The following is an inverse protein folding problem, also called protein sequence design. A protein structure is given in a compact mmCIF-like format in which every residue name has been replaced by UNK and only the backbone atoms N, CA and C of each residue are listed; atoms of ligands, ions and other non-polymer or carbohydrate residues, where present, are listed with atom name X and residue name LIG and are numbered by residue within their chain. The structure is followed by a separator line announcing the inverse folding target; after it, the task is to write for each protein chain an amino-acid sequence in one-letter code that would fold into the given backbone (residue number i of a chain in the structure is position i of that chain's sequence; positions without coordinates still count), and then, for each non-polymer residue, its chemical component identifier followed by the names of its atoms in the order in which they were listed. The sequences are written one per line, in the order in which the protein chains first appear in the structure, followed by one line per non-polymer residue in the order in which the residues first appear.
data_IF_498041934491
#
_entry.id   IF_498041934491
#
_cell.length_a   1.000
_cell.length_b   1.000
_cell.length_c   1.000
_cell.angle_alpha   90.00
_cell.angle_beta   90.00
_cell.angle_gamma   90.00
#
_symmetry.space_group_name_H-M   'P 1'
#
loop_
_entity.id
_entity.type
_entity.pdbx_description
1 polymer ?
#
# COMPACT_ATOMS: atom_id res chain seq x y z
N UNK A 1 45.51 39.98 -4.67
CA UNK A 1 45.13 38.19 -4.94
C UNK A 1 43.72 38.29 -6.18
N UNK A 2 43.98 38.01 -7.22
CA UNK A 2 42.81 37.79 -8.74
C UNK A 2 42.40 36.78 -8.28
N UNK A 3 40.78 36.56 -8.00
CA UNK A 3 40.26 35.75 -7.78
C UNK A 3 39.59 35.60 -9.36
N UNK A 4 39.34 33.88 -9.60
CA UNK A 4 38.79 33.76 -10.77
C UNK A 4 37.67 33.35 -10.21
N UNK A 5 36.98 34.35 -11.56
CA UNK A 5 35.52 33.91 -11.44
C UNK A 5 34.64 33.12 -12.08
N UNK A 6 33.73 32.54 -11.56
CA UNK A 6 33.21 31.69 -12.53
C UNK A 6 32.46 32.11 -13.97
N UNK A 7 32.77 31.37 -15.24
CA UNK A 7 32.21 31.70 -16.32
C UNK A 7 30.91 31.39 -16.26
N UNK A 8 29.89 32.76 -17.12
CA UNK A 8 28.61 31.89 -17.39
C UNK A 8 28.56 30.88 -18.06
N UNK A 9 29.62 30.56 -19.08
CA UNK A 9 29.75 29.13 -20.16
C UNK A 9 29.38 27.76 -19.12
N UNK A 10 30.62 28.32 -17.93
CA UNK A 10 30.85 26.98 -17.14
C UNK A 10 29.42 26.79 -16.52
N UNK A 11 28.39 28.06 -16.16
CA UNK A 11 27.72 27.67 -15.13
C UNK A 11 26.54 27.43 -16.05
N UNK A 12 26.08 27.19 -17.76
CA UNK A 12 25.16 27.00 -18.23
C UNK A 12 25.11 25.49 -18.66
N UNK A 13 27.11 25.32 -19.19
CA UNK A 13 27.19 23.87 -19.33
C UNK A 13 26.59 22.95 -17.85
N UNK A 14 26.95 22.96 -17.02
CA UNK A 14 26.22 22.79 -15.71
C UNK A 14 25.03 22.66 -15.36
N UNK A 15 24.62 23.30 -15.32
CA UNK A 15 22.81 23.63 -15.81
C UNK A 15 22.16 22.59 -16.58
N UNK A 16 22.43 22.38 -17.83
CA UNK A 16 22.51 21.18 -19.16
C UNK A 16 22.68 20.24 -18.58
N UNK A 17 23.83 19.32 -18.19
CA UNK A 17 23.73 18.48 -17.48
C UNK A 17 23.07 18.35 -16.33
N UNK A 18 22.75 18.76 -15.19
CA UNK A 18 22.22 18.80 -14.20
C UNK A 18 20.61 18.50 -15.27
N UNK A 19 20.03 19.14 -15.92
CA UNK A 19 19.10 18.92 -16.35
C UNK A 19 18.60 17.65 -17.16
N UNK A 20 20.06 16.84 -18.03
CA UNK A 20 19.69 15.36 -18.67
C UNK A 20 19.84 14.47 -17.32
N UNK A 21 20.44 14.66 -16.30
CA UNK A 21 20.59 13.47 -15.19
C UNK A 21 19.21 13.91 -14.20
N UNK A 22 18.38 14.85 -13.93
CA UNK A 22 17.14 15.30 -13.44
C UNK A 22 16.03 14.05 -13.95
N UNK A 23 16.20 14.22 -15.03
CA UNK A 23 15.02 13.70 -16.37
C UNK A 23 14.98 12.27 -16.07
N UNK A 24 16.34 11.56 -15.98
CA UNK A 24 15.85 10.18 -14.87
C UNK A 24 15.81 9.78 -13.58
N UNK A 25 16.90 11.08 -12.92
CA UNK A 25 16.81 10.94 -10.91
C UNK A 25 15.34 11.03 -10.80
N UNK A 26 14.24 11.94 -11.24
CA UNK A 26 13.61 12.47 -10.52
C UNK A 26 12.49 11.36 -10.54
N UNK A 27 11.77 10.38 -11.78
CA UNK A 27 10.54 9.62 -12.09
C UNK A 27 11.62 8.55 -11.20
N UNK A 28 13.10 8.17 -11.14
CA UNK A 28 13.11 7.26 -9.91
C UNK A 28 12.83 7.41 -8.80
N UNK A 29 13.05 8.22 -7.94
CA UNK A 29 12.76 8.76 -7.01
C UNK A 29 11.89 8.86 -6.67
N UNK A 30 11.00 9.55 -7.43
CA UNK A 30 9.05 8.93 -7.16
C UNK A 30 8.71 7.88 -6.86
N UNK A 31 9.45 6.80 -7.68
CA UNK A 31 9.30 5.21 -7.57
C UNK A 31 9.50 4.61 -6.60
N UNK A 32 11.03 5.60 -5.92
CA UNK A 32 11.31 4.64 -4.46
C UNK A 32 10.21 5.59 -3.49
N UNK A 33 10.05 6.18 -3.45
CA UNK A 33 9.13 7.21 -2.21
C UNK A 33 8.08 6.65 -2.25
N UNK A 34 7.06 6.05 -3.62
CA UNK A 34 6.03 5.59 -3.43
C UNK A 34 5.89 4.12 -2.70
N UNK A 35 6.94 3.63 -3.32
CA UNK A 35 7.27 2.38 -2.58
C UNK A 35 7.50 1.80 -1.19
N UNK A 36 8.27 2.81 -0.47
CA UNK A 36 8.07 3.43 0.67
C UNK A 36 6.82 3.89 0.90
N UNK A 37 5.78 4.52 0.99
CA UNK A 37 4.78 5.02 1.68
C UNK A 37 3.85 3.72 1.30
N UNK A 38 4.08 2.90 0.52
CA UNK A 38 3.04 1.53 0.30
C UNK A 38 3.51 0.57 1.37
N UNK A 39 4.90 0.86 1.80
CA UNK A 39 5.39 -0.24 2.41
C UNK A 39 4.81 0.21 3.99
N UNK A 40 5.15 1.35 4.17
CA UNK A 40 4.24 2.45 5.45
C UNK A 40 3.20 1.69 5.85
N UNK A 41 2.15 2.02 4.66
CA UNK A 41 0.77 1.17 4.68
C UNK A 41 0.39 -0.21 4.99
N UNK A 42 1.42 -0.91 4.83
CA UNK A 42 1.22 -2.75 4.90
C UNK A 42 1.83 -2.98 6.47
N UNK A 43 2.50 -1.38 6.93
CA UNK A 43 2.89 -1.62 8.44
C UNK A 43 1.87 -1.11 9.48
N UNK A 44 1.35 -0.12 8.62
CA UNK A 44 0.34 0.56 9.54
C UNK A 44 -1.41 -1.01 9.74
N UNK A 45 -1.27 -1.54 8.57
CA UNK A 45 -2.15 -2.40 8.27
C UNK A 45 -1.98 -3.85 9.33
N UNK A 46 -0.74 -3.60 9.84
CA UNK A 46 -0.41 -4.98 10.71
C UNK A 46 -1.01 -4.94 12.13
N UNK A 47 -1.07 -3.93 12.70
CA UNK A 47 -2.59 -3.53 13.96
C UNK A 47 -3.24 -4.59 13.21
N UNK A 48 -4.39 -4.15 12.38
CA UNK A 48 -4.91 -4.69 11.86
C UNK A 48 -5.10 -5.93 11.85
N UNK A 49 -4.42 -6.59 10.63
CA UNK A 49 -4.01 -7.90 11.03
C UNK A 49 -4.29 -8.99 12.24
N UNK A 50 -3.66 -8.09 13.09
CA UNK A 50 -3.32 -8.61 14.55
C UNK A 50 -4.70 -9.00 15.03
N UNK A 51 -5.14 -7.80 15.38
CA UNK A 51 -6.75 -7.67 15.35
C UNK A 51 -7.77 -8.69 14.78
N UNK A 52 -7.60 -8.96 13.71
CA UNK A 52 -8.29 -9.64 13.00
C UNK A 52 -7.88 -11.20 12.97
N UNK A 53 -6.57 -11.64 13.52
CA UNK A 53 -5.88 -12.58 13.71
C UNK A 53 -7.13 -13.03 15.24
N UNK A 54 -6.61 -12.19 16.01
CA UNK A 54 -7.35 -12.45 17.73
C UNK A 54 -8.84 -12.70 17.60
N UNK A 55 -9.37 -11.80 16.69
CA UNK A 55 -10.99 -12.17 17.01
C UNK A 55 -11.39 -13.43 16.20
N UNK A 56 -10.78 -14.20 15.39
CA UNK A 56 -10.84 -15.01 14.40
C UNK A 56 -10.45 -16.14 15.65
N UNK A 57 -9.62 -15.82 16.60
CA UNK A 57 -9.05 -16.95 17.66
C UNK A 57 -9.96 -17.41 18.82
N UNK A 58 -10.55 -16.27 18.80
CA UNK A 58 -11.53 -15.99 20.32
C UNK A 58 -12.93 -16.43 19.79
N UNK A 59 -13.46 -15.91 18.68
CA UNK A 59 -14.92 -16.13 18.34
C UNK A 59 -15.08 -17.37 16.95
N UNK A 60 -14.16 -18.08 16.26
CA UNK A 60 -13.61 -18.71 15.26
C UNK A 60 -14.53 -18.28 14.30
N UNK A 61 -14.96 -16.88 14.12
CA UNK A 61 -15.56 -16.07 13.03
C UNK A 61 -14.91 -15.22 12.78
N UNK A 62 -15.33 -14.33 11.79
CA UNK A 62 -14.43 -12.91 10.74
C UNK A 62 -15.06 -11.55 11.35
N UNK A 63 -14.35 -10.53 12.05
CA UNK A 63 -14.95 -9.47 12.26
C UNK A 63 -16.01 -8.89 11.28
N UNK A 64 -16.81 -8.67 10.78
CA UNK A 64 -17.64 -7.48 10.05
C UNK A 64 -17.34 -6.38 9.40
N UNK A 65 -16.19 -5.55 10.56
CA UNK A 65 -16.04 -4.20 10.53
C UNK A 65 -14.85 -4.02 11.76
N UNK A 66 -14.13 -2.90 11.50
CA UNK A 66 -13.17 -2.92 11.93
C UNK A 66 -14.10 -2.18 13.93
N UNK A 67 -14.95 -2.03 14.01
CA UNK A 67 -15.25 -2.03 15.45
C UNK A 67 -15.39 -3.59 16.29
N UNK A 68 -16.02 -4.27 15.09
CA UNK A 68 -16.50 -5.38 15.68
C UNK A 68 -14.72 -6.60 16.22
N UNK A 69 -13.71 -5.71 15.20
CA UNK A 69 -12.44 -6.27 15.16
C UNK A 69 -11.60 -5.26 16.96
N UNK A 70 -12.07 -4.76 17.14
CA UNK A 70 -11.48 -3.53 18.59
C UNK A 70 -11.13 -2.54 17.91
N UNK A 71 -11.07 -2.13 16.56
CA UNK A 71 -10.04 -1.23 16.36
C UNK A 71 -11.13 0.40 16.20
N UNK A 72 -10.33 1.32 16.04
CA UNK A 72 -10.89 2.98 15.68
C UNK A 72 -11.98 2.32 14.20
N UNK A 73 -12.50 3.44 13.78
CA UNK A 73 -13.21 3.92 12.43
C UNK A 73 -12.08 3.72 11.33
N UNK A 74 -12.57 3.38 9.79
CA UNK A 74 -11.31 3.36 9.52
C UNK A 74 -10.66 4.33 8.42
N UNK A 75 -11.14 5.26 8.67
CA UNK A 75 -10.45 6.72 8.27
C UNK A 75 -9.53 7.07 9.55
N UNK A 76 -9.93 6.64 10.60
CA UNK A 76 -8.76 6.98 12.16
C UNK A 76 -7.74 6.57 12.16
N UNK A 77 -7.71 5.54 11.40
CA UNK A 77 -6.31 4.93 10.76
C UNK A 77 -6.07 4.97 9.65
N UNK A 78 -5.31 5.99 9.93
CA UNK A 78 -4.58 6.69 8.66
C UNK A 78 -2.95 7.58 8.69
N UNK A 79 -2.34 8.24 7.72
CA UNK A 79 -0.93 8.26 7.74
C UNK A 79 -0.90 9.87 7.11
N UNK A 80 -2.06 10.67 7.17
CA UNK A 80 -2.13 11.54 6.47
C UNK A 80 -2.27 11.48 4.69
N UNK A 81 -1.28 12.13 4.14
CA UNK A 81 -1.58 11.70 2.35
C UNK A 81 -1.09 10.46 2.03
N UNK A 82 -0.27 9.56 2.74
CA UNK A 82 0.22 8.49 2.60
C UNK A 82 -0.86 7.42 2.34
N UNK A 83 -1.79 7.16 3.84
CA UNK A 83 -3.00 6.41 3.91
C UNK A 83 -4.24 7.01 4.14
N UNK A 84 -4.95 7.07 3.49
CA UNK A 84 -6.46 7.40 3.99
C UNK A 84 -7.55 6.47 4.48
N UNK A 85 -7.61 5.00 4.58
CA UNK A 85 -8.14 4.53 5.38
C UNK A 85 -7.45 2.98 5.48
N UNK A 86 -8.18 2.45 6.90
CA UNK A 86 -7.57 1.39 6.90
C UNK A 86 -8.92 0.15 7.25
N UNK A 87 -9.87 -0.36 6.29
CA UNK A 87 -11.03 -1.27 6.68
C UNK A 87 -10.60 -2.53 6.27
N UNK A 88 -11.10 -2.97 7.69
CA UNK A 88 -11.67 -4.32 7.94
C UNK A 88 -12.94 -4.48 7.76
N UNK A 89 -13.48 -5.73 6.87
CA UNK A 89 -15.13 -6.30 6.13
C UNK A 89 -14.52 -7.52 5.90
N UNK A 90 -15.89 -7.98 6.46
CA UNK A 90 -16.28 -9.83 6.11
C UNK A 90 -17.53 -9.28 5.09
N UNK A 91 -18.18 -10.64 4.55
CA UNK A 91 -20.11 -10.69 4.10
C UNK A 91 -20.02 -11.63 5.17
N UNK A 92 -21.24 -11.67 5.92
CA UNK A 92 -22.37 -11.47 6.65
C UNK A 92 -23.15 -13.09 6.22
N UNK A 93 -22.64 -13.91 7.25
CA UNK A 93 -23.78 -15.00 6.71
C UNK A 93 -24.33 -15.71 7.73
N UNK A 94 -25.68 -15.64 7.64
CA UNK A 94 -26.97 -15.89 8.81
C UNK A 94 -26.44 -17.24 9.29
N UNK A 95 -26.51 -17.04 10.64
CA UNK A 95 -26.04 -18.97 11.08
C UNK A 95 -24.92 -19.79 10.75
N UNK A 96 -23.81 -18.38 10.19
CA UNK A 96 -22.59 -19.22 9.91
C UNK A 96 -21.30 -18.51 9.73
N UNK A 97 -19.89 -19.03 9.35
CA UNK A 97 -18.63 -18.45 9.61
C UNK A 97 -18.70 -17.37 8.11
N UNK A 98 -18.95 -16.23 8.49
CA UNK A 98 -18.54 -14.73 7.75
C UNK A 98 -17.97 -15.12 6.23
N UNK A 99 -17.83 -14.46 5.77
CA UNK A 99 -16.94 -15.29 4.03
C UNK A 99 -16.36 -13.69 3.71
N UNK A 100 -15.54 -14.24 2.68
CA UNK A 100 -14.82 -12.82 2.35
C UNK A 100 -13.84 -11.99 3.39
N UNK A 101 -13.05 -12.29 4.29
CA UNK A 101 -13.06 -11.88 5.10
C UNK A 101 -11.42 -10.64 4.16
N UNK A 102 -11.60 -9.04 4.78
CA UNK A 102 -10.17 -8.44 3.93
C UNK A 102 -9.95 -7.33 4.91
N UNK A 103 -8.70 -7.00 5.40
CA UNK A 103 -8.22 -6.06 5.58
C UNK A 103 -8.06 -5.35 3.61
N UNK A 104 -8.62 -3.81 3.83
CA UNK A 104 -8.61 -2.96 2.74
C UNK A 104 -7.51 -1.45 3.15
N UNK A 105 -6.37 -1.52 2.54
CA UNK A 105 -5.61 0.10 2.58
C UNK A 105 -6.09 0.60 1.29
N UNK A 106 -6.12 1.62 1.65
CA UNK A 106 -6.70 2.85 0.70
C UNK A 106 -5.30 4.09 0.52
N UNK A 107 -4.47 4.09 -0.34
CA UNK A 107 -3.65 4.99 -0.58
C UNK A 107 -4.30 6.06 -0.86
N UNK A 108 -3.68 7.58 -0.35
CA UNK A 108 -3.55 8.94 -0.89
C UNK A 108 -2.27 9.31 -2.08
N UNK A 109 -2.82 10.61 -1.93
CA UNK A 109 -1.68 11.46 -3.22
C UNK A 109 -0.56 10.90 -3.18
N UNK A 110 0.10 10.66 -2.13
CA UNK A 110 1.79 10.02 -1.99
C UNK A 110 1.99 9.13 -2.97
N UNK A 111 1.33 7.85 -2.51
CA UNK A 111 1.27 6.52 -3.71
C UNK A 111 0.51 6.83 -5.11
N UNK A 112 -0.98 7.05 -5.01
CA UNK A 112 -1.37 7.28 -6.08
C UNK A 112 -3.26 7.13 -6.06
N UNK A 113 -3.97 8.36 -5.74
CA UNK A 113 -5.04 8.35 -4.79
C UNK A 113 -5.98 7.57 -5.62
N UNK A 114 -6.54 6.86 -4.21
CA UNK A 114 -7.66 5.94 -4.35
C UNK A 114 -7.46 4.69 -4.76
N UNK A 115 -5.95 4.45 -4.68
CA UNK A 115 -5.41 3.36 -5.39
C UNK A 115 -5.65 2.25 -3.90
N UNK A 116 -5.72 1.12 -3.73
CA UNK A 116 -5.66 0.08 -2.69
C UNK A 116 -5.07 -1.61 -3.07
N UNK A 117 -4.75 -1.70 -1.33
CA UNK A 117 -4.14 -2.85 -1.58
C UNK A 117 -5.30 -4.04 -0.57
N UNK A 118 -5.04 -5.19 -1.06
CA UNK A 118 -6.14 -5.78 0.01
C UNK A 118 -5.23 -7.03 0.52
N UNK A 119 -5.41 -7.57 1.73
CA UNK A 119 -4.84 -8.78 2.57
C UNK A 119 -5.61 -9.46 3.17
N UNK A 120 -6.18 -10.64 2.24
CA UNK A 120 -7.11 -11.77 2.92
C UNK A 120 -6.45 -12.78 4.00
N UNK A 121 -7.00 -12.81 4.86
CA UNK A 121 -6.39 -14.25 6.20
C UNK A 121 -7.16 -15.53 5.20
N UNK A 122 -6.77 -16.11 5.74
CA UNK A 122 -7.01 -17.50 5.34
C UNK A 122 -6.74 -18.55 6.65
N UNK A 123 -7.57 -18.86 7.12
CA UNK A 123 -7.44 -19.83 8.64
C UNK A 123 -7.39 -21.35 7.95
N UNK A 124 -6.37 -21.76 8.60
CA UNK A 124 -6.05 -23.33 8.48
C UNK A 124 -5.20 -24.09 9.43
N UNK A 125 -5.59 -25.05 9.75
CA UNK A 125 -4.90 -26.22 10.97
C UNK A 125 -4.76 -24.80 12.11
N UNK A 126 -5.61 -24.19 12.63
CA UNK A 126 -5.02 -23.66 14.09
C UNK A 126 -4.00 -22.32 13.78
N UNK A 127 -4.10 -21.69 12.82
CA UNK A 127 -3.09 -20.66 12.01
C UNK A 127 -4.15 -19.72 11.29
N UNK A 128 -3.84 -18.23 11.34
CA UNK A 128 -3.99 -17.36 10.38
C UNK A 128 -2.85 -17.44 8.92
N UNK A 129 -2.83 -17.32 7.99
CA UNK A 129 -2.11 -17.15 7.19
C UNK A 129 -2.43 -16.08 6.26
N UNK A 130 -2.08 -15.30 5.68
CA UNK A 130 -2.00 -13.53 5.23
C UNK A 130 -1.60 -13.52 3.57
N UNK A 131 -2.58 -13.29 2.77
CA UNK A 131 -2.18 -12.82 1.59
C UNK A 131 -2.62 -11.91 0.85
N UNK A 132 -1.31 -11.13 0.34
CA UNK A 132 -1.77 -10.05 -0.43
C UNK A 132 -2.39 -10.40 -1.57
N UNK A 133 -3.69 -10.32 -1.44
CA UNK A 133 -4.80 -11.21 -2.56
C UNK A 133 -4.61 -9.98 -3.72
N UNK A 134 -4.12 -10.07 -4.98
CA UNK A 134 -5.32 -9.49 -6.26
C UNK A 134 -6.07 -10.72 -6.96
N UNK A 135 -6.45 -11.59 -5.83
CA UNK A 135 -7.35 -12.62 -6.84
C UNK A 135 -8.74 -11.30 -6.32
N UNK A 136 -9.74 -11.01 -7.21
CA UNK A 136 -10.61 -10.30 -7.48
C UNK A 136 -10.22 -8.54 -7.82
N UNK A 137 -9.01 -8.13 -7.80
CA UNK A 137 -8.10 -7.04 -9.36
C UNK A 137 -8.79 -5.91 -7.69
N UNK A 138 -9.02 -6.17 -6.49
CA UNK A 138 -8.85 -5.52 -5.42
C UNK A 138 -7.28 -4.80 -4.77
N UNK A 139 -6.03 -5.49 -5.71
CA UNK A 139 -5.21 -4.02 -5.65
C UNK A 139 -5.22 -3.43 -7.23
N UNK A 140 -4.86 -2.28 -6.78
CA UNK A 140 -5.03 -1.16 -7.75
C UNK A 140 -3.88 -0.20 -8.25
N UNK A 141 -3.21 -1.01 -7.35
CA UNK A 141 -1.93 0.06 -6.86
C UNK A 141 -0.98 -0.64 -8.35
N UNK A 142 -0.24 0.01 -8.62
CA UNK A 142 0.55 -0.28 -9.85
C UNK A 142 1.56 -1.56 -8.96
N UNK A 143 2.27 -2.80 -10.15
CA UNK A 143 3.14 -3.72 -9.69
C UNK A 143 3.99 -2.99 -9.24
N UNK A 144 4.75 -2.44 -9.93
CA UNK A 144 6.02 -1.47 -9.77
C UNK A 144 6.13 -0.96 -8.25
N UNK A 145 5.44 -0.88 -7.69
CA UNK A 145 5.35 -0.17 -6.51
C UNK A 145 4.87 -1.35 -4.92
N UNK A 146 4.68 -2.11 -5.62
CA UNK A 146 4.08 -3.12 -4.88
C UNK A 146 5.73 -3.99 -4.12
N UNK A 147 5.58 -4.70 -2.43
CA UNK A 147 6.63 -5.62 -1.79
C UNK A 147 6.51 -7.00 -2.82
N UNK A 148 7.53 -7.46 -3.03
CA UNK A 148 8.04 -9.16 -3.17
C UNK A 148 5.88 -10.00 -3.07
N UNK A 149 5.95 -9.82 -2.26
CA UNK A 149 4.70 -10.38 -1.33
C UNK A 149 3.43 -10.14 -1.78
N UNK A 150 3.50 -9.09 -2.41
CA UNK A 150 2.26 -8.65 -3.39
C UNK A 150 1.98 -8.76 -5.00
N UNK A 151 3.50 -8.75 -5.18
CA UNK A 151 3.83 -8.70 -7.11
C UNK A 151 3.40 -9.89 -7.31
N UNK A 152 3.29 -10.84 -6.88
CA UNK A 152 2.72 -11.87 -8.09
C UNK A 152 1.19 -12.11 -8.73
N UNK A 153 0.43 -11.43 -7.13
CA UNK A 153 -0.93 -11.68 -7.51
C UNK A 153 -1.69 -10.09 -7.97
N UNK A 154 -1.06 -8.86 -8.08
CA UNK A 154 -1.27 -7.75 -9.20
C UNK A 154 -1.32 -8.15 -10.26
N UNK A 155 -2.74 -8.25 -10.86
CA UNK A 155 -3.24 -7.90 -12.66
C UNK A 155 -2.98 -7.09 -13.35
N UNK A 156 -1.49 -7.06 -13.68
CA UNK A 156 -0.94 -6.26 -14.62
C UNK A 156 -1.45 -6.49 -16.04
N UNK A 157 -2.55 -5.92 -17.10
CA UNK A 157 -2.92 -6.00 -18.03
C UNK A 157 -2.29 -5.22 -18.79
N UNK A 158 -0.75 -5.18 -19.59
CA UNK A 158 -0.49 -4.34 -20.35
C UNK A 158 -1.27 -3.59 -20.96
N UNK A 159 -1.46 -2.19 -20.48
CA UNK A 159 -2.00 -1.26 -21.56
C UNK A 159 -1.19 -0.92 -22.45
N UNK A 160 -0.91 -1.55 -23.78
CA UNK A 160 -0.29 -1.45 -25.10
C UNK A 160 -0.61 -0.16 -25.50
N UNK A 161 0.95 0.39 -25.64
CA UNK A 161 1.49 1.68 -26.80
C UNK A 161 0.61 1.49 -27.83
#
# INVERSE_FOLDING_TARGET
MLQKGFTLIELMIVVAIIGILSMFALPAYQDYTKRTYVAEGLGLASAAKMAVTEYYSSEANWPLNNTAAGLPTDTDISSGDSVTSITVSATEVKDGLNTDPKITIKYGKKVADGKIITLVPNAAAGSVTWTCSAKDKEVTVLKKWLPSNCRDQATNAPTKY
#
